data_IF_457014320115
#
_entry.id   IF_457014320115
#
_cell.length_a   1.000
_cell.length_b   1.000
_cell.length_c   1.000
_cell.angle_alpha   90.00
_cell.angle_beta   90.00
_cell.angle_gamma   90.00
#
_symmetry.space_group_name_H-M   'P 1'
#
loop_
_entity.id
_entity.type
_entity.pdbx_description
1 polymer ?
#
# COMPACT_ATOMS: atom_id res chain seq x y z
N UNK A 1 7.02 -0.64 26.54
CA UNK A 1 6.92 0.21 25.73
C UNK A 1 5.93 -0.05 24.39
N UNK A 2 5.22 -0.36 23.63
CA UNK A 2 4.93 -0.72 22.41
C UNK A 2 4.65 0.42 21.69
N UNK A 3 5.38 0.21 20.78
CA UNK A 3 5.65 0.99 19.29
C UNK A 3 4.90 0.62 18.01
N UNK A 4 3.88 1.53 18.42
CA UNK A 4 2.58 1.53 17.82
C UNK A 4 3.07 1.23 16.11
N UNK A 5 2.18 0.18 15.35
CA UNK A 5 3.05 -0.27 14.67
C UNK A 5 2.89 0.88 13.36
N UNK A 6 3.58 1.83 12.86
CA UNK A 6 4.02 2.91 12.01
C UNK A 6 3.63 2.61 10.92
N UNK A 7 2.31 2.90 10.56
CA UNK A 7 1.64 2.78 9.07
C UNK A 7 2.75 3.59 8.32
N UNK A 8 3.09 2.90 7.10
CA UNK A 8 3.49 3.35 5.93
C UNK A 8 2.77 4.04 5.37
N UNK A 9 2.97 5.24 4.14
CA UNK A 9 2.43 5.37 3.65
C UNK A 9 1.85 4.74 2.27
N UNK A 10 1.34 3.98 1.31
CA UNK A 10 1.09 2.86 0.31
C UNK A 10 1.57 3.89 -0.91
N UNK A 11 1.84 5.09 -0.99
CA UNK A 11 2.51 5.76 -2.29
C UNK A 11 3.10 6.18 -2.39
N UNK A 12 4.24 6.12 -0.95
CA UNK A 12 5.99 6.23 -0.95
C UNK A 12 7.14 5.30 0.18
N UNK A 13 5.66 4.74 0.44
CA UNK A 13 6.79 3.83 1.57
C UNK A 13 7.09 4.34 3.12
N UNK A 14 7.29 5.52 2.91
CA UNK A 14 7.46 6.75 4.40
C UNK A 14 6.25 6.25 5.54
N UNK A 15 7.18 6.65 7.01
CA UNK A 15 6.53 6.95 7.69
C UNK A 15 5.65 7.74 8.10
N UNK A 16 4.32 7.42 8.46
CA UNK A 16 2.95 8.69 8.70
C UNK A 16 3.98 9.92 9.12
N UNK A 17 4.88 9.84 9.95
CA UNK A 17 5.34 11.25 10.75
C UNK A 17 6.26 11.88 9.33
N UNK A 18 6.88 11.29 8.61
CA UNK A 18 7.92 11.69 7.26
C UNK A 18 7.29 11.62 5.69
N UNK A 19 6.09 11.35 5.64
CA UNK A 19 4.96 11.62 4.65
C UNK A 19 4.60 12.80 4.59
N UNK A 20 4.40 13.78 3.34
CA UNK A 20 4.00 15.25 3.28
C UNK A 20 2.91 15.38 2.97
N UNK A 21 2.01 13.97 3.41
CA UNK A 21 0.33 13.80 3.30
C UNK A 21 -0.03 13.76 2.03
N UNK A 22 0.52 13.83 0.95
CA UNK A 22 0.00 13.45 -0.74
C UNK A 22 0.41 12.58 -1.43
N UNK A 23 0.36 11.68 -0.75
CA UNK A 23 1.82 10.33 -1.14
C UNK A 23 0.28 9.35 -2.48
N UNK A 24 -0.83 9.34 -1.60
CA UNK A 24 -1.86 8.17 -2.15
C UNK A 24 -2.61 8.80 -3.24
N UNK A 25 -3.59 8.29 -4.73
CA UNK A 25 -4.59 8.25 -5.51
C UNK A 25 -5.20 7.25 -5.29
N UNK A 26 -6.68 7.80 -5.51
CA UNK A 26 -7.31 6.81 -5.46
C UNK A 26 -7.39 5.74 -6.57
N UNK A 27 -7.24 6.18 -7.84
CA UNK A 27 -7.22 5.25 -9.06
C UNK A 27 -5.72 4.56 -9.18
N UNK A 28 -4.35 5.29 -8.19
CA UNK A 28 -3.37 4.34 -8.50
C UNK A 28 -3.42 3.21 -7.41
N UNK A 29 -2.92 1.88 -8.11
CA UNK A 29 -2.39 0.69 -7.21
C UNK A 29 -1.84 1.22 -5.71
N UNK A 30 -1.45 0.51 -4.22
CA UNK A 30 -0.62 0.29 -3.21
C UNK A 30 1.02 0.24 -4.30
N UNK A 31 1.69 1.27 -3.97
CA UNK A 31 3.33 0.86 -4.29
C UNK A 31 4.18 0.40 -3.20
N UNK A 32 3.21 0.32 -2.08
CA UNK A 32 4.39 0.46 -0.81
C UNK A 32 3.47 -0.48 0.35
N UNK A 33 3.86 -1.39 1.04
CA UNK A 33 3.08 -2.34 2.11
C UNK A 33 3.13 -1.14 3.11
N UNK A 34 1.38 -1.59 3.79
CA UNK A 34 1.06 0.17 4.48
C UNK A 34 1.79 -0.75 6.13
N UNK A 35 2.24 -1.64 6.48
CA UNK A 35 3.03 -2.38 6.95
C UNK A 35 4.45 -2.60 7.45
N UNK A 36 5.70 -2.79 6.14
CA UNK A 36 6.57 -2.24 6.38
C UNK A 36 7.43 -1.61 5.40
N UNK A 37 6.25 -0.73 4.76
CA UNK A 37 6.91 -0.15 3.77
C UNK A 37 8.01 -0.37 3.01
N UNK A 38 7.94 -1.52 2.43
CA UNK A 38 8.26 -2.04 1.21
C UNK A 38 7.63 -2.29 0.70
N UNK A 39 7.92 -2.22 -1.26
CA UNK A 39 7.45 -1.74 -2.59
C UNK A 39 6.66 -3.26 -2.42
N UNK A 40 5.45 -3.48 -3.15
CA UNK A 40 4.73 -4.50 -3.73
C UNK A 40 4.87 -4.71 -5.01
N UNK A 41 4.68 -6.01 -5.29
CA UNK A 41 4.60 -6.69 -6.63
C UNK A 41 2.96 -6.14 -6.64
N UNK A 42 2.88 -4.98 -8.09
CA UNK A 42 1.71 -4.90 -8.18
C UNK A 42 1.30 -5.42 -10.14
N UNK A 43 0.39 -6.33 -10.20
CA UNK A 43 -0.08 -6.49 -11.44
C UNK A 43 -1.42 -5.45 -11.82
N UNK A 44 -1.49 -5.06 -12.90
CA UNK A 44 -2.77 -4.29 -13.24
C UNK A 44 -3.34 -4.41 -14.41
N UNK A 45 -4.28 -4.83 -14.73
CA UNK A 45 -5.26 -4.74 -15.81
C UNK A 45 -6.71 -3.65 -15.76
N UNK A 46 -7.21 -3.81 -16.95
CA UNK A 46 -7.98 -2.63 -17.16
C UNK A 46 -9.13 -2.62 -16.02
N UNK A 47 -9.68 -4.10 -15.56
CA UNK A 47 -10.28 -3.78 -14.69
C UNK A 47 -9.89 -3.84 -13.25
N UNK A 48 -8.95 -4.32 -12.72
CA UNK A 48 -8.24 -4.60 -11.47
C UNK A 48 -6.49 -4.89 -11.73
N UNK A 49 -6.76 -4.29 -9.98
CA UNK A 49 -5.01 -4.68 -9.69
C UNK A 49 -4.84 -5.73 -8.40
N UNK A 50 -4.10 -6.30 -8.92
CA UNK A 50 -3.51 -7.06 -7.58
C UNK A 50 -1.98 -6.56 -6.58
N UNK A 51 -2.43 -6.20 -5.43
CA UNK A 51 -0.67 -5.79 -4.86
C UNK A 51 -0.53 -6.78 -3.51
N UNK A 52 1.22 -7.33 -3.70
CA UNK A 52 1.54 -8.59 -3.00
C UNK A 52 2.81 -8.40 -2.18
N UNK A 53 2.93 -8.03 -0.99
CA UNK A 53 3.96 -8.06 -0.48
C UNK A 53 4.59 -9.04 -0.21
N UNK A 54 5.91 -8.99 -0.40
CA UNK A 54 6.68 -10.35 -0.04
C UNK A 54 6.97 -10.87 1.48
N UNK A 55 6.80 -9.99 2.45
CA UNK A 55 6.65 -10.60 3.88
C UNK A 55 5.15 -10.62 4.54
N UNK A 56 3.90 -9.83 3.95
CA UNK A 56 3.16 -9.75 4.57
C UNK A 56 2.05 -10.10 3.85
N UNK A 57 2.27 -10.80 2.77
CA UNK A 57 0.69 -11.08 1.69
C UNK A 57 -0.01 -10.42 0.67
N UNK A 58 -0.71 -10.54 0.16
CA UNK A 58 -1.73 -9.57 -0.12
C UNK A 58 -1.81 -8.60 0.34
N UNK A 59 -2.45 -7.17 -0.35
CA UNK A 59 -2.31 -5.64 0.26
C UNK A 59 -3.83 -5.38 -0.33
N UNK A 60 -4.58 -5.13 0.22
CA UNK A 60 -5.52 -4.24 -0.46
C UNK A 60 -7.15 -4.99 -0.69
N UNK A 61 -8.24 -4.58 -0.22
CA UNK A 61 -9.55 -4.95 -1.02
C UNK A 61 -9.92 -4.87 -2.09
N UNK A 62 -9.59 -5.37 -3.55
CA UNK A 62 -9.63 -5.29 -4.60
C UNK A 62 -11.43 -5.76 -4.18
N UNK A 63 -12.33 -5.36 -4.49
CA UNK A 63 -14.09 -5.54 -4.40
C UNK A 63 -14.33 -4.57 -6.10
N UNK A 64 -14.23 -5.64 -7.15
CA UNK A 64 -15.26 -4.71 -7.93
C UNK A 64 -16.97 -4.73 -7.85
N UNK A 65 -16.86 -3.39 -8.53
CA UNK A 65 -19.07 -3.39 -8.83
C UNK A 65 -19.09 -4.33 -9.42
N UNK A 66 -20.43 -5.47 -9.33
CA UNK A 66 -20.80 -6.34 -9.73
C UNK A 66 -21.34 -5.79 -11.32
#
# INVERSE_FOLDING_TARGET
MADAPSRHCTGCGLTSGACAGACGRDLDPPRFCPECGRRLTVYVTPAHFTAACRDHGEVGPFSPPA
#
